data_IF_052429529215
#
_entry.id   IF_052429529215
#
_cell.length_a   1.000
_cell.length_b   1.000
_cell.length_c   1.000
_cell.angle_alpha   90.00
_cell.angle_beta   90.00
_cell.angle_gamma   90.00
#
_symmetry.space_group_name_H-M   'P 1'
#
loop_
_entity.id
_entity.type
_entity.pdbx_description
1 polymer ?
#
# COMPACT_ATOMS: atom_id res chain seq x y z
N UNK A 1 5.61 -17.62 -8.09
CA UNK A 1 4.11 -17.33 -6.81
C UNK A 1 2.91 -18.35 -6.95
N UNK A 2 2.43 -18.24 -4.91
CA UNK A 2 1.49 -19.35 -5.25
C UNK A 2 0.11 -18.70 -5.64
N UNK A 3 -1.07 -19.88 -5.77
CA UNK A 3 -2.33 -19.26 -6.32
C UNK A 3 -3.12 -18.63 -5.31
N UNK A 4 -2.78 -18.42 -4.03
CA UNK A 4 -2.88 -18.05 -2.64
C UNK A 4 -2.07 -16.52 -3.28
N UNK A 5 -1.09 -16.05 -3.35
CA UNK A 5 -0.36 -14.90 -3.91
C UNK A 5 -1.65 -14.18 -4.65
N UNK A 6 -1.22 -14.83 -5.93
CA UNK A 6 -2.70 -14.25 -6.93
C UNK A 6 -3.72 -13.97 -6.79
N UNK A 7 -4.28 -14.92 -6.21
CA UNK A 7 -5.82 -14.60 -5.39
C UNK A 7 -6.00 -13.36 -4.60
N UNK A 8 -4.96 -13.29 -3.80
CA UNK A 8 -5.00 -12.18 -2.66
C UNK A 8 -4.67 -10.67 -3.20
N UNK A 9 -3.24 -10.76 -4.45
CA UNK A 9 -2.99 -9.32 -5.19
C UNK A 9 -4.86 -8.72 -6.14
N UNK A 10 -5.42 -10.34 -6.85
CA UNK A 10 -6.32 -10.17 -7.61
C UNK A 10 -7.67 -9.32 -7.06
N UNK A 11 -7.63 -10.30 -5.36
CA UNK A 11 -8.73 -9.36 -5.08
C UNK A 11 -8.53 -7.61 -4.34
N UNK A 12 -7.41 -7.66 -3.93
CA UNK A 12 -7.01 -6.37 -3.57
C UNK A 12 -7.29 -5.19 -4.38
N UNK A 13 -6.72 -5.76 -5.82
CA UNK A 13 -7.11 -5.10 -7.16
C UNK A 13 -8.22 -4.54 -7.51
N UNK A 14 -9.11 -5.91 -7.36
CA UNK A 14 -10.77 -5.25 -7.38
C UNK A 14 -11.24 -4.35 -6.26
N UNK A 15 -11.06 -5.07 -5.28
CA UNK A 15 -10.95 -4.17 -4.08
C UNK A 15 -10.89 -2.32 -3.99
N UNK A 16 -9.76 -2.08 -4.31
CA UNK A 16 -9.20 -1.08 -4.78
C UNK A 16 -9.98 -0.52 -5.77
N UNK A 17 -11.01 -0.85 -6.68
CA UNK A 17 -11.51 0.15 -7.98
C UNK A 17 -13.00 0.53 -6.85
N UNK A 18 -13.59 -0.05 -6.12
CA UNK A 18 -14.44 0.04 -5.13
C UNK A 18 -13.97 1.47 -4.04
N UNK A 19 -13.16 1.75 -3.88
CA UNK A 19 -12.31 2.74 -2.95
C UNK A 19 -13.00 2.47 -1.16
N UNK A 20 -12.66 1.66 -0.44
CA UNK A 20 -13.34 1.28 0.62
C UNK A 20 -12.39 1.80 1.70
N UNK A 21 -12.13 2.87 1.64
CA UNK A 21 -11.24 3.81 2.70
C UNK A 21 -12.48 4.09 3.75
N UNK A 22 -12.26 3.97 4.96
CA UNK A 22 -12.44 4.23 6.37
C UNK A 22 -11.88 6.03 6.02
N UNK A 23 -13.15 6.53 6.94
CA UNK A 23 -12.81 8.10 7.17
C UNK A 23 -11.44 8.45 7.29
N UNK A 24 -10.74 7.70 8.32
CA UNK A 24 -9.37 7.77 8.73
C UNK A 24 -8.51 7.90 7.50
N UNK A 25 -8.50 6.37 6.85
CA UNK A 25 -7.46 6.10 6.09
C UNK A 25 -7.64 6.83 4.65
N UNK A 26 -8.63 7.52 4.73
CA UNK A 26 -9.22 8.51 3.52
C UNK A 26 -7.96 9.82 4.14
N UNK A 27 -7.98 10.48 5.29
CA UNK A 27 -7.61 11.56 5.39
C UNK A 27 -5.79 11.51 5.28
N UNK A 28 -5.68 9.98 5.80
CA UNK A 28 -3.97 9.59 5.58
C UNK A 28 -3.65 10.11 4.19
N UNK A 29 -4.58 9.43 3.03
CA UNK A 29 -4.05 8.89 2.02
C UNK A 29 -3.64 10.44 1.39
N UNK A 30 -5.48 11.95 1.50
CA UNK A 30 -5.38 13.24 1.21
C UNK A 30 -4.51 13.94 1.80
N UNK A 31 -3.64 13.18 3.35
CA UNK A 31 -2.31 14.42 3.28
C UNK A 31 -0.77 13.53 2.88
N UNK A 32 -1.21 12.63 2.87
CA UNK A 32 0.29 12.13 1.68
C UNK A 32 -0.18 12.51 0.72
N UNK A 33 -0.84 12.75 -0.28
CA UNK A 33 -1.42 12.81 -1.71
C UNK A 33 -1.06 14.73 -1.51
N UNK A 34 -1.11 15.10 -0.78
CA UNK A 34 -1.14 17.20 -0.20
C UNK A 34 0.70 17.24 -0.28
N UNK A 35 1.21 16.32 0.87
CA UNK A 35 2.62 16.55 0.94
C UNK A 35 3.47 15.81 -0.32
N UNK A 36 2.89 14.98 -1.20
CA UNK A 36 3.69 14.63 -2.83
C UNK A 36 3.64 16.11 -3.40
N UNK A 37 2.42 16.56 -3.77
CA UNK A 37 1.75 17.35 -4.70
C UNK A 37 2.76 18.91 -4.48
N UNK A 38 3.34 18.82 -3.24
CA UNK A 38 4.08 20.31 -2.61
C UNK A 38 6.07 19.78 -3.23
N UNK A 39 6.12 18.66 -3.23
CA UNK A 39 7.66 18.33 -3.22
C UNK A 39 8.16 17.86 -5.05
N UNK A 40 6.62 16.98 -5.58
CA UNK A 40 6.88 16.34 -6.98
C UNK A 40 6.53 17.39 -7.86
N UNK A 41 7.94 17.43 -8.67
CA UNK A 41 7.85 18.02 -9.78
C UNK A 41 6.73 17.97 -10.97
N UNK A 42 6.17 16.62 -11.16
CA UNK A 42 5.05 16.50 -11.81
C UNK A 42 3.91 16.03 -11.16
N UNK A 43 2.92 16.43 -11.05
CA UNK A 43 1.44 16.16 -10.88
C UNK A 43 1.14 14.66 -10.42
N UNK A 44 1.27 14.31 -11.74
CA UNK A 44 0.99 12.90 -11.80
C UNK A 44 2.04 11.94 -10.76
N UNK A 45 3.07 12.14 -10.36
CA UNK A 45 3.59 11.10 -9.43
C UNK A 45 2.98 11.56 -8.08
N UNK A 46 2.29 13.08 -7.74
CA UNK A 46 1.97 12.58 -6.26
C UNK A 46 0.55 11.72 -6.61
N UNK A 47 -0.39 11.83 -7.81
CA UNK A 47 -1.88 11.03 -7.88
C UNK A 47 -0.99 9.57 -7.73
N UNK A 48 -0.21 8.73 -7.99
CA UNK A 48 0.42 7.72 -8.52
C UNK A 48 0.45 6.99 -6.40
N UNK A 49 1.23 8.07 -5.96
CA UNK A 49 1.12 7.83 -4.76
C UNK A 49 -0.07 7.58 -3.75
N UNK A 50 -0.70 8.27 -3.76
CA UNK A 50 -2.20 8.07 -3.53
C UNK A 50 -2.94 6.86 -3.99
N UNK A 51 -2.78 6.54 -5.37
CA UNK A 51 -3.07 5.09 -5.44
C UNK A 51 -2.74 4.02 -5.65
N UNK A 52 -0.67 3.70 -5.49
CA UNK A 52 -0.12 2.76 -4.45
C UNK A 52 -0.47 2.71 -3.43
N UNK A 53 -1.02 3.61 -2.35
CA UNK A 53 -1.31 3.45 -1.04
C UNK A 53 -2.64 2.43 -0.96
N UNK A 54 -3.47 2.74 -1.81
CA UNK A 54 -4.79 2.58 -1.95
C UNK A 54 -4.78 0.78 -2.36
N UNK A 55 -3.62 0.87 -3.01
CA UNK A 55 -3.36 -0.68 -3.67
C UNK A 55 -3.07 -1.88 -2.46
N UNK A 56 -1.80 -0.88 -1.37
CA UNK A 56 -1.41 -1.53 -0.58
C UNK A 56 -2.78 -1.90 0.66
N UNK A 57 -3.29 -0.93 1.14
CA UNK A 57 -4.40 -0.65 1.84
C UNK A 57 -5.60 -2.02 1.55
N UNK A 58 -6.22 -2.08 0.09
CA UNK A 58 -6.89 -3.18 -0.61
C UNK A 58 -6.08 -4.29 0.13
N UNK A 59 -5.21 -4.94 0.04
CA UNK A 59 -4.37 -6.16 0.16
C UNK A 59 -4.69 -6.40 1.82
N UNK A 60 -4.40 -5.58 2.66
CA UNK A 60 -4.43 -5.25 4.00
C UNK A 60 -5.91 -5.60 4.44
N UNK A 61 -6.70 -5.05 3.63
CA UNK A 61 -8.12 -5.11 4.14
C UNK A 61 -9.13 -6.54 3.92
N UNK A 62 -8.36 -7.21 2.46
CA UNK A 62 -8.83 -8.82 2.11
C UNK A 62 -7.75 -9.36 3.28
N UNK A 63 -6.45 -9.26 4.04
CA UNK A 63 -6.35 -9.80 4.71
C UNK A 63 -7.38 -9.75 5.94
N UNK A 64 -7.49 -9.13 6.20
CA UNK A 64 -8.21 -8.60 7.60
C UNK A 64 -9.70 -9.40 7.50
N UNK A 65 -10.25 -9.25 6.50
CA UNK A 65 -11.64 -9.84 6.14
C UNK A 65 -11.68 -11.17 5.80
N UNK A 66 -10.33 -12.03 5.65
CA UNK A 66 -10.29 -13.35 5.81
C UNK A 66 -10.04 -13.91 7.08
N UNK A 67 -9.49 -12.86 7.67
CA UNK A 67 -9.11 -13.32 9.46
C UNK A 67 -10.78 -12.81 10.28
N UNK A 68 -11.21 -12.89 9.31
CA UNK A 68 -12.67 -12.27 9.75
C UNK A 68 -12.95 -11.29 10.78
N UNK A 69 -11.54 -10.45 10.59
CA UNK A 69 -12.14 -9.13 11.61
C UNK A 69 -12.56 -8.19 11.06
N UNK A 70 -14.03 -7.83 11.62
CA UNK A 70 -15.37 -7.49 11.32
C UNK A 70 -14.49 -5.77 11.98
N UNK A 71 -14.57 -4.47 10.69
CA UNK A 71 -14.11 -2.93 11.35
C UNK A 71 -15.28 -3.09 11.56
N UNK A 72 -15.58 -2.74 12.60
CA UNK A 72 -16.71 -1.64 13.41
C UNK A 72 -16.06 -0.85 13.97
N UNK A 73 -16.35 0.91 13.77
CA UNK A 73 -15.72 1.70 14.10
C UNK A 73 -15.77 1.31 15.99
N UNK A 74 -14.37 1.15 16.25
CA UNK A 74 -14.53 1.40 18.21
C UNK A 74 -14.62 2.48 18.97
N UNK A 75 -15.90 2.83 19.65
CA UNK A 75 -15.86 4.13 20.34
C UNK A 75 -14.87 4.00 21.18
N UNK A 76 -14.10 3.29 21.63
CA UNK A 76 -13.27 3.62 22.84
C UNK A 76 -11.51 3.94 22.30
N UNK A 77 -11.14 4.11 21.13
CA UNK A 77 -9.90 4.33 20.58
C UNK A 77 -10.15 5.57 19.11
N UNK A 78 -10.24 6.77 19.71
CA UNK A 78 -10.00 7.88 18.38
C UNK A 78 -8.81 7.58 18.19
N UNK A 79 -8.15 6.52 17.30
CA UNK A 79 -6.95 6.54 16.64
C UNK A 79 -6.60 8.06 15.72
N UNK A 80 -5.60 8.57 16.24
CA UNK A 80 -5.19 9.92 15.22
C UNK A 80 -4.31 9.46 14.14
N UNK A 81 -4.52 10.35 13.02
CA UNK A 81 -3.58 10.32 12.25
C UNK A 81 -2.18 9.95 12.42
N UNK A 82 -1.38 11.16 13.66
CA UNK A 82 -0.41 10.91 13.86
C UNK A 82 0.11 9.30 14.61
N UNK A 83 -0.87 8.42 15.23
CA UNK A 83 -0.95 7.62 15.75
C UNK A 83 -0.67 5.82 14.39
N UNK A 84 -1.89 6.45 13.67
CA UNK A 84 -1.66 5.80 11.98
C UNK A 84 -0.80 5.74 11.42
N UNK A 85 0.29 6.99 11.18
CA UNK A 85 1.02 7.02 10.88
C UNK A 85 2.15 6.54 11.07
N UNK A 86 2.47 6.58 12.49
CA UNK A 86 3.65 6.17 13.45
C UNK A 86 3.35 4.05 13.46
N UNK A 87 2.54 3.53 13.44
CA UNK A 87 2.18 2.41 13.69
C UNK A 87 2.31 1.73 11.67
N UNK A 88 1.96 2.96 10.71
CA UNK A 88 2.44 2.69 9.66
C UNK A 88 3.50 2.62 9.00
N UNK A 89 4.31 3.21 10.08
CA UNK A 89 6.37 3.37 9.64
C UNK A 89 6.56 2.30 10.32
N UNK A 90 6.18 1.67 11.48
CA UNK A 90 6.48 0.43 12.32
C UNK A 90 6.31 -0.64 11.50
N UNK A 91 5.21 -0.89 10.73
CA UNK A 91 5.41 -2.12 9.72
C UNK A 91 6.00 -2.22 8.83
N UNK A 92 5.93 -0.84 7.95
CA UNK A 92 6.87 -1.02 7.02
C UNK A 92 8.72 -1.36 6.85
N UNK A 93 8.62 -0.58 8.28
CA UNK A 93 10.28 -1.09 9.00
C UNK A 93 10.14 -2.54 8.88
N UNK A 94 9.17 -2.69 9.10
CA UNK A 94 9.53 -4.80 9.71
C UNK A 94 9.45 -5.05 8.75
N UNK A 95 8.49 -5.00 7.49
CA UNK A 95 8.64 -5.80 6.18
C UNK A 95 10.19 -5.15 5.26
N UNK A 96 10.95 -4.32 5.05
CA UNK A 96 11.95 -3.86 5.29
C UNK A 96 13.13 -4.50 5.56
N UNK A 97 13.17 -4.83 6.85
CA UNK A 97 14.53 -5.50 7.37
C UNK A 97 13.92 -7.18 7.44
N UNK A 98 12.86 -7.48 6.40
CA UNK A 98 12.12 -9.14 6.75
C UNK A 98 12.23 -9.49 8.25
N UNK A 99 11.52 -8.95 9.13
CA UNK A 99 10.91 -9.48 10.31
C UNK A 99 9.01 -9.13 10.47
N UNK A 100 8.78 -8.83 9.37
CA UNK A 100 7.25 -8.78 8.83
C UNK A 100 5.99 -9.78 10.01
N UNK A 101 5.99 -10.69 10.58
CA UNK A 101 5.76 -12.00 11.22
C UNK A 101 4.46 -11.43 11.91
N UNK A 102 5.21 -10.46 12.62
CA UNK A 102 4.37 -9.83 14.16
C UNK A 102 3.09 -9.13 13.71
N UNK A 103 3.44 -8.83 12.50
CA UNK A 103 2.26 -7.34 11.75
C UNK A 103 1.68 -8.45 10.58
N UNK A 104 1.38 -9.17 10.47
CA UNK A 104 0.65 -10.52 9.33
C UNK A 104 0.04 -11.35 10.00
N UNK A 105 -1.44 -11.15 9.34
CA UNK A 105 -2.21 -12.14 9.75
C UNK A 105 -2.64 -13.14 9.35
N UNK A 106 -1.76 -13.72 7.71
CA UNK A 106 -1.61 -14.23 7.17
C UNK A 106 -0.22 -15.11 7.10
N UNK A 107 -0.61 -16.17 6.37
CA UNK A 107 0.88 -16.41 5.72
C UNK A 107 2.25 -15.62 5.19
N UNK A 108 3.33 -15.47 6.23
CA UNK A 108 4.03 -14.41 5.23
C UNK A 108 4.58 -14.77 4.05
N UNK A 109 5.01 -15.88 3.52
CA UNK A 109 5.41 -16.03 2.46
C UNK A 109 4.12 -15.49 1.16
N UNK A 110 3.62 -15.98 1.30
CA UNK A 110 1.68 -15.35 0.54
C UNK A 110 1.62 -14.16 0.60
N UNK A 111 1.91 -13.80 1.76
CA UNK A 111 1.43 -11.95 1.94
C UNK A 111 2.61 -11.05 1.24
N UNK A 112 3.58 -11.16 1.52
CA UNK A 112 4.59 -10.72 0.72
C UNK A 112 4.88 -11.34 -0.80
N UNK A 113 4.54 -12.55 -1.35
CA UNK A 113 4.43 -12.99 -2.82
C UNK A 113 3.49 -11.69 -3.42
N UNK A 114 1.92 -11.38 -2.24
CA UNK A 114 1.23 -10.60 -2.61
C UNK A 114 1.24 -9.01 -3.13
N UNK A 115 2.44 -8.85 -1.75
CA UNK A 115 2.66 -7.54 -2.21
C UNK A 115 3.68 -7.29 -3.48
N UNK A 116 4.56 -8.28 -3.22
CA UNK A 116 5.14 -8.54 -4.46
C UNK A 116 4.30 -8.18 -5.99
N UNK A 117 3.47 -8.90 -6.18
CA UNK A 117 2.86 -8.87 -7.31
C UNK A 117 2.09 -7.21 -7.47
N UNK A 118 1.53 -7.06 -6.21
CA UNK A 118 1.10 -5.31 -6.82
C UNK A 118 1.90 -4.66 -7.28
N UNK A 119 2.85 -4.67 -6.66
CA UNK A 119 3.97 -3.36 -6.62
C UNK A 119 5.02 -3.92 -8.31
N UNK A 120 4.98 -5.31 -8.76
CA UNK A 120 5.26 -5.67 -10.10
C UNK A 120 4.51 -4.81 -10.94
N UNK A 121 2.95 -4.70 -10.75
CA UNK A 121 1.55 -4.57 -11.59
C UNK A 121 2.14 -3.14 -11.81
N UNK A 122 1.84 -2.48 -10.65
CA UNK A 122 2.19 -0.77 -10.45
C UNK A 122 3.24 -0.16 -11.44
N UNK A 123 4.39 -1.14 -10.97
CA UNK A 123 5.67 -0.73 -11.73
C UNK A 123 5.30 -0.74 -13.01
N UNK A 124 4.69 -1.98 -13.46
CA UNK A 124 4.80 -1.90 -15.10
C UNK A 124 3.72 -0.97 -15.67
N UNK A 125 2.38 -0.68 -15.26
CA UNK A 125 1.35 0.09 -15.66
C UNK A 125 2.15 1.61 -15.78
N UNK A 126 2.79 1.57 -14.84
CA UNK A 126 3.23 3.39 -14.42
C UNK A 126 4.58 3.49 -15.59
N UNK A 127 5.40 2.82 -15.94
CA UNK A 127 7.07 2.43 -16.37
C UNK A 127 6.66 2.21 -18.17
N UNK A 128 4.91 1.93 -18.49
CA UNK A 128 4.75 1.97 -19.90
C UNK A 128 4.81 3.28 -20.29
N UNK A 129 4.13 4.55 -19.62
CA UNK A 129 4.10 5.63 -19.99
C UNK A 129 5.85 6.37 -19.21
N UNK A 130 6.25 5.65 -19.17
CA UNK A 130 8.07 6.81 -19.13
C UNK A 130 9.01 6.07 -19.24
N UNK A 131 9.04 4.88 -19.74
CA UNK A 131 9.90 3.75 -20.26
C UNK A 131 11.37 4.61 -20.79
N UNK A 132 10.95 5.20 -22.42
CA UNK A 132 11.64 5.68 -23.18
C UNK A 132 12.30 7.32 -22.55
N UNK A 133 11.81 7.87 -21.54
CA UNK A 133 12.31 8.85 -20.88
C UNK A 133 13.09 8.49 -19.52
N UNK A 134 13.12 7.48 -19.34
CA UNK A 134 13.80 7.29 -17.86
C UNK A 134 15.37 6.30 -18.29
N UNK A 135 16.47 6.84 -17.48
CA UNK A 135 17.32 6.06 -17.55
C UNK A 135 17.38 4.84 -16.68
N UNK A 136 18.25 3.58 -16.52
CA UNK A 136 18.42 2.79 -15.45
C UNK A 136 18.26 2.87 -14.14
N UNK A 137 18.51 3.66 -14.04
CA UNK A 137 18.83 4.66 -12.35
C UNK A 137 17.73 5.33 -11.83
N UNK A 138 16.89 6.42 -12.43
CA UNK A 138 15.41 6.55 -12.45
C UNK A 138 14.23 5.78 -12.50
N UNK A 139 14.63 4.34 -13.29
CA UNK A 139 13.75 3.30 -12.98
C UNK A 139 13.72 2.82 -11.78
N UNK A 140 14.86 2.29 -11.30
CA UNK A 140 15.01 1.95 -10.15
C UNK A 140 14.35 2.64 -8.96
N UNK A 141 14.55 3.69 -8.90
CA UNK A 141 14.29 5.48 -7.99
C UNK A 141 12.64 4.76 -8.20
N UNK A 142 12.40 5.02 -9.49
CA UNK A 142 10.86 4.95 -9.52
C UNK A 142 10.25 3.56 -8.76
N UNK A 143 10.83 2.47 -8.81
CA UNK A 143 10.43 1.03 -8.35
C UNK A 143 10.62 1.19 -6.91
N UNK A 144 11.43 1.73 -6.26
CA UNK A 144 11.63 1.81 -4.84
C UNK A 144 10.30 2.93 -4.22
N UNK A 145 9.89 4.07 -5.44
CA UNK A 145 9.03 4.90 -4.33
C UNK A 145 7.96 3.98 -4.72
N UNK A 146 7.28 3.61 -6.20
CA UNK A 146 6.09 2.76 -5.55
C UNK A 146 6.06 1.82 -4.56
N UNK A 147 7.22 1.07 -4.30
CA UNK A 147 7.67 0.35 -3.41
C UNK A 147 6.87 0.88 -1.97
N UNK A 148 7.70 1.43 -1.86
CA UNK A 148 7.13 2.84 -0.81
C UNK A 148 6.04 3.16 -0.03
N UNK A 149 5.16 3.44 -1.01
CA UNK A 149 3.30 3.53 -1.08
C UNK A 149 3.13 2.60 -0.92
N UNK A 150 3.15 1.53 -1.65
CA UNK A 150 2.22 0.42 -1.43
C UNK A 150 2.27 -0.52 -0.52
N UNK A 151 3.46 -0.38 0.53
CA UNK A 151 4.25 -0.76 1.80
C UNK A 151 3.52 -0.20 2.86
N UNK A 152 3.75 1.41 2.45
CA UNK A 152 2.82 2.06 3.18
C UNK A 152 1.49 2.08 3.43
N UNK A 153 0.46 1.81 2.40
CA UNK A 153 -0.62 1.55 1.95
C UNK A 153 -1.27 0.18 3.26
N UNK A 154 -0.03 -1.01 2.76
CA UNK A 154 -0.31 -2.17 3.40
C UNK A 154 -0.76 -2.37 5.26
N UNK A 155 0.70 -0.85 5.21
CA UNK A 155 0.65 -1.35 6.41
C UNK A 155 -0.48 -0.15 7.30
N UNK A 156 -1.00 0.47 6.60
CA UNK A 156 -2.33 0.99 7.42
C UNK A 156 -3.16 0.29 7.92
N UNK A 157 -3.77 0.31 9.47
CA UNK A 157 -4.68 -0.14 10.05
C UNK A 157 -5.35 0.22 10.46
N UNK A 158 -6.90 0.26 10.61
CA UNK A 158 -8.11 1.33 10.59
C UNK A 158 -8.91 0.46 11.04
#
# INVERSE_FOLDING_TARGET
MTAAAETLAFRARALAQAHPLTALAGQFVARIVTGEQAVQIHADVATWAGAELVAGYCLRRVEEDDAGLQHRPSPEHDVTLEQLDAVAREVATALRIGDPEPHLLGEAGDILAGLNAIIAAEIDARLHNFREEMDSAACDEFADYVTAWVVTGYAVRV
#
